data_IF_612315136119
#
_entry.id   IF_612315136119
#
_cell.length_a   1.000
_cell.length_b   1.000
_cell.length_c   1.000
_cell.angle_alpha   90.00
_cell.angle_beta   90.00
_cell.angle_gamma   90.00
#
_symmetry.space_group_name_H-M   'P 1'
#
loop_
_entity.id
_entity.type
_entity.pdbx_description
1 polymer ?
#
# COMPACT_ATOMS: atom_id res chain seq x y z
N UNK A 1 -6.87 -11.74 -12.82
CA UNK A 1 -7.80 -11.64 -11.39
C UNK A 1 -8.70 -10.38 -11.19
N UNK A 2 -7.87 -9.18 -11.96
CA UNK A 2 -8.16 -7.75 -12.67
C UNK A 2 -9.89 -8.49 -13.79
N UNK A 3 -9.78 -8.85 -14.56
CA UNK A 3 -10.49 -9.53 -15.59
C UNK A 3 -12.06 -10.45 -14.20
N UNK A 4 -11.40 -11.25 -13.80
CA UNK A 4 -12.61 -11.74 -12.77
C UNK A 4 -13.64 -10.91 -12.28
N UNK A 5 -12.71 -10.02 -11.34
CA UNK A 5 -13.40 -8.85 -10.85
C UNK A 5 -14.25 -8.22 -11.51
N UNK A 6 -13.70 -7.30 -12.78
CA UNK A 6 -14.48 -7.13 -13.64
C UNK A 6 -15.94 -8.03 -14.21
N UNK A 7 -15.87 -9.02 -14.46
CA UNK A 7 -16.94 -9.67 -14.86
C UNK A 7 -17.78 -9.64 -13.73
N UNK A 8 -17.48 -9.75 -12.01
CA UNK A 8 -18.54 -9.99 -11.34
C UNK A 8 -18.95 -8.64 -11.06
N UNK A 9 -18.35 -7.71 -11.26
CA UNK A 9 -19.40 -6.36 -10.79
C UNK A 9 -20.10 -6.42 -11.48
N UNK A 10 -19.78 -6.69 -12.74
CA UNK A 10 -20.76 -6.70 -14.01
C UNK A 10 -22.07 -7.24 -13.92
N UNK A 11 -22.09 -8.15 -13.56
CA UNK A 11 -22.76 -9.32 -13.12
C UNK A 11 -24.00 -8.65 -12.07
N UNK A 12 -23.24 -8.00 -10.94
CA UNK A 12 -23.90 -7.10 -10.23
C UNK A 12 -24.42 -5.56 -10.39
N UNK A 13 -24.29 -5.90 -11.96
CA UNK A 13 -24.61 -4.17 -11.98
C UNK A 13 -23.98 -2.54 -11.88
N UNK A 14 -22.59 -3.24 -11.63
CA UNK A 14 -21.55 -2.02 -11.05
C UNK A 14 -20.72 -1.93 -12.21
N UNK A 15 -20.63 -0.71 -12.91
CA UNK A 15 -19.69 -0.33 -14.05
C UNK A 15 -18.22 -0.09 -13.54
N UNK A 16 -17.42 -0.62 -14.51
CA UNK A 16 -15.87 -0.70 -13.73
C UNK A 16 -15.44 -1.06 -15.50
N UNK A 17 -14.48 0.21 -15.54
CA UNK A 17 -13.64 0.14 -16.84
C UNK A 17 -12.48 -0.52 -16.48
N UNK A 18 -11.88 -1.67 -17.52
CA UNK A 18 -10.30 -2.05 -17.31
C UNK A 18 -9.55 -0.97 -17.74
N UNK A 19 -8.28 -0.44 -16.82
CA UNK A 19 -7.64 -0.31 -16.93
C UNK A 19 -5.68 -0.71 -16.45
N UNK A 20 -5.34 -0.10 -17.67
CA UNK A 20 -3.96 -0.97 -18.02
C UNK A 20 -3.25 0.13 -17.74
N UNK A 21 -1.64 -0.37 -16.86
CA UNK A 21 -0.81 0.71 -16.15
C UNK A 21 0.76 -0.21 -16.62
N UNK A 22 1.37 1.22 -16.65
CA UNK A 22 3.11 0.72 -16.42
C UNK A 22 2.98 1.06 -14.61
N UNK A 23 4.12 -0.48 -14.37
CA UNK A 23 4.34 -0.47 -12.77
C UNK A 23 6.33 0.17 -12.94
N UNK A 24 6.60 0.19 -14.18
CA UNK A 24 8.05 0.63 -14.38
C UNK A 24 8.26 1.66 -15.12
N UNK A 25 7.02 2.53 -15.54
CA UNK A 25 7.15 3.61 -16.27
C UNK A 25 5.99 4.78 -15.49
N UNK A 26 6.18 5.95 -14.69
CA UNK A 26 5.42 6.61 -14.84
C UNK A 26 4.57 6.98 -15.63
N UNK A 27 5.02 7.42 -17.03
CA UNK A 27 4.77 7.89 -17.96
C UNK A 27 4.29 6.98 -19.16
N UNK A 28 3.44 7.20 -20.08
CA UNK A 28 3.22 6.38 -20.77
C UNK A 28 3.51 7.34 -22.60
N UNK A 29 3.52 6.88 -23.37
CA UNK A 29 3.83 7.57 -25.00
C UNK A 29 2.87 7.91 -25.85
N UNK A 30 1.70 8.62 -25.55
CA UNK A 30 0.36 8.91 -26.04
C UNK A 30 0.45 8.57 -27.47
N UNK A 31 1.22 8.68 -28.05
CA UNK A 31 1.40 8.81 -29.52
C UNK A 31 1.99 7.25 -30.11
N UNK A 32 2.09 6.45 -29.45
CA UNK A 32 2.87 5.13 -29.25
C UNK A 32 1.79 4.10 -28.84
N UNK A 33 0.95 3.65 -29.64
CA UNK A 33 0.25 2.47 -29.14
C UNK A 33 0.88 1.12 -29.02
N UNK A 34 1.24 0.74 -28.40
CA UNK A 34 1.81 -1.16 -27.89
C UNK A 34 1.50 -1.24 -26.57
N UNK A 35 1.00 -2.38 -26.98
CA UNK A 35 0.67 -2.74 -25.36
C UNK A 35 2.06 -3.63 -24.43
N UNK A 36 2.95 -3.36 -24.90
CA UNK A 36 4.81 -3.48 -24.13
C UNK A 36 4.68 -2.49 -23.43
N UNK A 37 4.11 -1.31 -23.24
CA UNK A 37 4.21 0.30 -22.60
C UNK A 37 3.42 -0.50 -21.21
N UNK A 38 2.80 -1.49 -21.38
CA UNK A 38 1.67 -1.83 -19.75
C UNK A 38 1.79 -3.06 -19.66
N UNK A 39 2.51 -3.25 -18.44
CA UNK A 39 2.50 -4.67 -17.48
C UNK A 39 1.64 -5.15 -16.76
N UNK A 40 0.75 -3.90 -16.04
CA UNK A 40 -0.26 -4.08 -15.25
C UNK A 40 -1.92 -4.36 -15.57
N UNK A 41 -2.48 -4.32 -14.81
CA UNK A 41 -3.55 -4.16 -14.80
C UNK A 41 -4.77 -3.93 -13.85
N UNK A 42 -5.80 -3.11 -13.76
CA UNK A 42 -6.48 -2.45 -12.49
C UNK A 42 -8.16 -2.58 -13.01
N UNK A 43 -9.00 -2.27 -12.09
CA UNK A 43 -10.57 -1.39 -12.11
C UNK A 43 -10.24 0.00 -11.99
N UNK A 44 -10.53 0.93 -12.89
CA UNK A 44 -11.41 1.58 -12.29
C UNK A 44 -13.10 1.80 -12.44
N UNK A 45 -13.74 1.97 -10.81
CA UNK A 45 -15.24 2.05 -10.61
C UNK A 45 -15.72 3.68 -10.64
N UNK A 46 -16.64 4.10 -11.85
CA UNK A 46 -16.54 5.27 -11.40
C UNK A 46 -17.93 5.68 -10.44
N UNK A 47 -17.80 6.45 -9.06
CA UNK A 47 -18.81 7.10 -8.67
C UNK A 47 -19.30 8.38 -8.92
N UNK A 48 -20.42 8.34 -8.00
CA UNK A 48 -21.18 9.85 -8.68
C UNK A 48 -20.15 10.93 -8.68
N UNK A 49 -19.60 11.47 -7.65
CA UNK A 49 -18.50 12.38 -7.18
C UNK A 49 -16.92 12.06 -7.02
N UNK A 50 -16.61 10.94 -7.47
CA UNK A 50 -14.96 10.17 -7.21
C UNK A 50 -14.87 8.75 -8.30
N UNK A 51 -14.19 8.59 -8.27
CA UNK A 51 -13.40 7.15 -8.48
C UNK A 51 -12.72 6.56 -7.68
N UNK A 52 -13.57 4.96 -7.95
CA UNK A 52 -12.77 3.92 -6.91
C UNK A 52 -11.46 3.20 -7.74
N UNK A 53 -10.44 2.95 -7.30
CA UNK A 53 -9.21 2.49 -7.71
C UNK A 53 -9.23 1.04 -7.36
N UNK A 54 -9.26 -0.34 -8.16
CA UNK A 54 -9.15 -1.28 -7.60
C UNK A 54 -8.02 -2.57 -8.35
N UNK A 55 -7.11 -2.12 -7.02
CA UNK A 55 -6.26 -3.53 -7.17
C UNK A 55 -6.43 -4.95 -7.01
N UNK A 56 -6.24 -5.01 -7.96
CA UNK A 56 -7.17 -6.61 -7.71
C UNK A 56 -5.98 -8.23 -7.68
N UNK A 57 -4.66 -7.91 -7.59
CA UNK A 57 -3.82 -8.80 -7.73
C UNK A 57 -3.10 -8.69 -6.56
N UNK A 58 -3.33 -7.86 -5.29
CA UNK A 58 -2.72 -7.56 -4.03
C UNK A 58 -3.87 -7.53 -2.85
N UNK A 59 -4.53 -9.16 -2.10
CA UNK A 59 -5.31 -8.83 -1.55
C UNK A 59 -4.98 -8.58 -0.13
N UNK A 60 -3.71 -7.80 -0.26
CA UNK A 60 -3.43 -7.30 1.30
C UNK A 60 -3.59 -5.78 1.05
N UNK A 61 -3.64 -4.94 0.09
CA UNK A 61 -3.28 -3.52 -0.26
C UNK A 61 -4.92 -3.21 0.55
N UNK A 62 -5.04 -2.30 1.03
CA UNK A 62 -6.54 -1.95 1.51
C UNK A 62 -7.21 -1.54 0.14
N UNK A 63 -8.87 -1.34 0.84
CA UNK A 63 -9.47 -1.41 -0.49
C UNK A 63 -9.76 0.31 -1.07
N UNK A 64 -9.08 0.73 -2.19
CA UNK A 64 -9.18 1.62 -2.89
C UNK A 64 -8.03 2.27 -2.65
N UNK A 65 -7.44 2.12 -2.07
CA UNK A 65 -5.77 2.50 -2.19
C UNK A 65 -5.07 2.52 -3.07
N UNK A 66 -4.50 3.02 -4.02
CA UNK A 66 -3.52 3.65 -4.77
C UNK A 66 -1.76 3.36 -4.00
N UNK A 67 -0.94 2.40 -4.42
CA UNK A 67 -0.21 2.07 -4.17
C UNK A 67 0.71 2.76 -4.48
N UNK A 68 2.38 2.80 -3.55
CA UNK A 68 3.51 3.55 -4.27
C UNK A 68 3.92 2.70 -5.75
N UNK A 69 3.77 1.81 -6.17
CA UNK A 69 4.34 1.11 -7.19
C UNK A 69 3.65 2.00 -8.80
N UNK A 70 2.15 2.43 -8.42
CA UNK A 70 1.51 2.94 -9.39
C UNK A 70 0.78 4.88 -9.28
N UNK A 71 0.97 4.66 -7.58
CA UNK A 71 0.04 6.29 -7.69
C UNK A 71 0.92 7.41 -8.14
N UNK A 72 -0.08 7.94 -9.43
CA UNK A 72 0.11 9.13 -10.10
C UNK A 72 0.84 8.52 -11.14
N UNK A 73 1.06 7.20 -11.90
CA UNK A 73 1.28 7.10 -13.45
C UNK A 73 0.04 7.28 -13.96
N UNK A 74 0.30 7.23 -15.19
CA UNK A 74 -0.54 7.54 -16.48
C UNK A 74 -1.00 6.07 -16.70
N UNK A 75 -2.48 5.88 -17.14
CA UNK A 75 -3.28 4.63 -17.25
C UNK A 75 -3.69 4.85 -18.03
N UNK A 76 -4.25 4.28 -19.06
CA UNK A 76 -4.99 3.63 -20.26
C UNK A 76 -6.39 2.91 -20.03
N UNK A 77 -7.69 3.84 -19.85
CA UNK A 77 -8.90 3.28 -19.76
C UNK A 77 -9.38 2.48 -20.84
N UNK A 78 -9.61 1.19 -21.22
CA UNK A 78 -10.03 0.68 -21.90
C UNK A 78 -11.56 0.89 -21.99
N UNK A 79 -11.87 1.35 -22.97
CA UNK A 79 -13.41 1.80 -23.35
C UNK A 79 -14.24 1.27 -24.83
N UNK A 80 -15.28 1.14 -24.58
CA UNK A 80 -16.16 1.14 -26.07
C UNK A 80 -15.62 1.54 -27.30
N UNK A 81 -15.44 3.17 -26.88
CA UNK A 81 -15.08 3.86 -27.82
C UNK A 81 -13.62 4.08 -28.13
N UNK A 82 -12.49 2.94 -27.19
CA UNK A 82 -11.30 3.20 -27.55
C UNK A 82 -10.49 3.64 -26.10
N UNK A 83 -9.51 3.86 -26.24
CA UNK A 83 -8.52 4.39 -25.05
C UNK A 83 -8.45 5.68 -24.57
N UNK A 84 -8.95 6.08 -23.28
CA UNK A 84 -8.73 7.30 -22.62
C UNK A 84 -7.80 6.91 -21.59
N UNK A 85 -6.21 8.02 -21.98
CA UNK A 85 -5.77 8.33 -21.08
C UNK A 85 -5.98 9.41 -20.21
N UNK A 86 -5.59 8.26 -18.60
CA UNK A 86 -5.87 9.26 -17.68
C UNK A 86 -4.66 9.23 -16.90
N UNK A 87 -4.55 9.86 -15.34
CA UNK A 87 -3.60 9.85 -14.35
C UNK A 87 -4.29 9.47 -13.07
N UNK A 88 -3.69 8.50 -12.67
CA UNK A 88 -3.53 7.55 -11.05
C UNK A 88 -3.62 8.52 -10.12
N UNK A 89 -4.80 8.90 -9.04
CA UNK A 89 -3.92 9.79 -7.95
C UNK A 89 -2.96 9.36 -7.33
N UNK A 90 -2.72 10.77 -6.95
CA UNK A 90 -1.06 10.74 -6.08
C UNK A 90 -1.41 11.25 -4.49
N UNK A 91 -0.47 10.94 -3.45
CA UNK A 91 -0.79 11.82 -2.50
C UNK A 91 0.03 12.47 -2.16
N UNK A 92 -0.29 13.73 -1.39
CA UNK A 92 1.22 14.83 -0.93
C UNK A 92 1.79 14.07 0.12
N UNK A 93 3.35 14.33 -0.01
CA UNK A 93 4.30 13.68 0.91
C UNK A 93 4.25 14.12 2.10
N UNK A 94 3.53 15.21 2.73
CA UNK A 94 2.80 15.31 4.13
C UNK A 94 2.25 14.52 4.84
N UNK A 95 1.44 13.49 4.43
CA UNK A 95 0.83 12.39 4.30
C UNK A 95 1.74 11.13 4.36
N UNK A 96 2.59 10.75 3.67
CA UNK A 96 3.85 9.92 3.72
C UNK A 96 4.44 9.66 4.89
N UNK A 97 4.08 9.45 5.99
CA UNK A 97 4.65 9.96 7.21
C UNK A 97 5.17 8.47 8.24
N UNK A 98 6.23 8.25 8.42
CA UNK A 98 6.96 7.54 9.57
C UNK A 98 6.54 8.54 10.77
N UNK A 99 6.47 8.36 11.70
CA UNK A 99 6.66 9.15 13.16
C UNK A 99 7.31 7.72 14.45
N UNK A 100 8.38 8.00 14.69
CA UNK A 100 8.80 6.61 15.87
C UNK A 100 9.08 7.55 17.45
N UNK A 101 8.35 7.37 18.32
CA UNK A 101 8.48 7.73 19.72
C UNK A 101 9.45 6.44 20.29
N UNK A 102 10.53 6.79 21.01
CA UNK A 102 11.32 5.74 22.44
C UNK A 102 11.54 6.76 23.48
N UNK A 103 11.20 5.55 24.38
CA UNK A 103 11.32 6.13 26.00
C UNK A 103 13.01 5.32 26.53
N UNK A 104 13.96 5.67 26.25
CA UNK A 104 15.30 4.61 27.23
C UNK A 104 15.32 4.96 28.51
N UNK A 105 15.25 3.84 29.79
CA UNK A 105 16.20 3.94 30.84
C UNK A 105 16.78 3.31 30.91
N UNK A 106 17.97 3.63 31.01
CA UNK A 106 19.87 2.84 31.39
C UNK A 106 19.40 1.77 33.07
N UNK A 107 20.04 0.74 33.30
CA UNK A 107 19.86 0.14 33.88
C UNK A 107 21.39 0.62 34.55
N UNK A 108 22.22 0.13 35.92
CA UNK A 108 23.03 0.17 36.60
C UNK A 108 24.12 -0.76 36.35
N UNK A 109 23.92 -2.08 35.49
CA UNK A 109 24.44 -2.72 34.73
C UNK A 109 24.86 -2.36 33.23
N UNK A 110 24.29 -1.75 33.07
CA UNK A 110 25.50 -1.01 31.56
C UNK A 110 23.76 -1.49 30.52
N UNK A 111 22.83 -2.51 30.94
CA UNK A 111 21.52 -2.44 30.43
C UNK A 111 20.83 -1.48 30.03
N UNK A 112 19.70 -1.37 28.94
CA UNK A 112 18.36 -0.62 28.59
C UNK A 112 17.44 -0.94 28.51
N UNK A 113 16.31 -0.41 29.19
CA UNK A 113 14.94 -1.00 29.24
C UNK A 113 14.30 0.31 28.14
N UNK A 114 13.69 -0.32 27.00
CA UNK A 114 13.24 0.62 25.75
C UNK A 114 11.92 0.09 25.72
N UNK A 115 10.71 1.61 25.33
CA UNK A 115 9.50 1.18 25.23
C UNK A 115 9.18 2.24 23.91
N UNK A 116 9.09 1.36 22.39
CA UNK A 116 8.98 2.15 21.30
C UNK A 116 7.58 2.18 20.63
N UNK A 117 6.82 3.19 20.13
CA UNK A 117 6.06 3.08 19.20
C UNK A 117 6.17 4.04 17.73
N UNK A 118 5.32 3.53 17.00
CA UNK A 118 5.76 3.57 15.27
C UNK A 118 4.66 3.66 14.53
N UNK A 119 4.35 5.32 14.13
CA UNK A 119 3.27 5.28 13.19
C UNK A 119 3.74 5.24 12.00
N UNK A 120 3.39 4.58 11.06
CA UNK A 120 4.13 4.05 9.44
C UNK A 120 1.99 4.46 9.02
N UNK A 121 2.37 5.43 7.92
CA UNK A 121 1.41 6.33 6.59
C UNK A 121 1.61 5.80 4.96
N UNK A 122 0.57 5.69 4.91
CA UNK A 122 0.75 5.35 2.97
C UNK A 122 1.87 4.71 2.60
N UNK A 123 2.65 5.14 1.85
CA UNK A 123 3.79 4.16 1.58
C UNK A 123 5.11 3.54 2.56
N UNK A 124 5.03 4.35 3.51
CA UNK A 124 5.86 3.76 4.88
C UNK A 124 4.58 2.50 5.53
N UNK A 125 3.54 2.51 5.37
CA UNK A 125 2.15 1.93 5.70
C UNK A 125 2.57 -0.01 4.94
N UNK A 126 3.34 0.28 3.38
CA UNK A 126 3.43 -0.64 2.86
C UNK A 126 4.37 -1.71 3.63
N UNK A 127 5.33 -0.64 3.71
CA UNK A 127 6.71 -1.54 4.65
C UNK A 127 6.61 -2.33 5.60
N UNK A 128 5.84 -1.85 6.63
CA UNK A 128 5.48 -2.71 7.54
C UNK A 128 3.68 -3.46 7.94
N UNK A 129 2.89 -3.29 6.72
CA UNK A 129 2.12 -4.07 6.83
C UNK A 129 1.57 -5.75 6.92
N UNK A 130 2.56 -5.91 5.97
CA UNK A 130 3.35 -7.48 6.43
C UNK A 130 3.55 -8.52 7.93
N UNK A 131 3.98 -7.18 8.25
CA UNK A 131 3.89 -7.71 9.99
C UNK A 131 2.57 -8.11 10.63
N UNK A 132 1.81 -7.84 10.39
CA UNK A 132 0.13 -8.32 10.92
C UNK A 132 0.07 -9.90 10.61
N UNK A 133 0.93 -10.37 9.52
CA UNK A 133 0.44 -11.73 8.66
C UNK A 133 1.50 -12.65 10.08
N UNK A 134 2.22 -12.08 10.24
CA UNK A 134 3.31 -13.05 10.92
C UNK A 134 2.82 -13.75 12.19
N UNK A 135 2.97 -14.96 12.45
CA UNK A 135 3.18 -15.31 13.57
C UNK A 135 3.63 -14.85 14.98
N UNK A 136 3.72 -14.76 16.12
CA UNK A 136 3.70 -13.81 16.99
C UNK A 136 5.03 -14.09 17.39
N UNK A 137 5.82 -15.42 17.20
CA UNK A 137 7.52 -15.42 16.89
C UNK A 137 7.99 -14.81 16.02
N UNK A 138 7.57 -14.70 14.88
CA UNK A 138 8.06 -13.81 13.69
C UNK A 138 7.87 -12.81 13.83
N UNK A 139 7.25 -12.25 14.67
CA UNK A 139 7.09 -10.65 14.49
C UNK A 139 8.00 -9.82 14.93
N UNK A 140 8.47 -10.56 16.13
CA UNK A 140 9.60 -10.69 16.89
C UNK A 140 11.24 -10.26 16.02
N UNK A 141 11.01 -11.20 15.59
CA UNK A 141 12.06 -11.06 14.53
C UNK A 141 12.35 -10.38 13.32
N UNK A 142 11.34 -10.01 12.90
CA UNK A 142 10.75 -9.01 11.95
C UNK A 142 11.63 -7.72 12.35
N UNK A 143 11.04 -7.06 13.81
CA UNK A 143 11.21 -5.82 14.46
C UNK A 143 12.86 -5.94 15.08
N UNK A 144 13.17 -7.20 15.52
CA UNK A 144 14.60 -7.10 15.67
C UNK A 144 15.53 -6.78 14.53
N UNK A 145 14.69 -7.32 13.33
CA UNK A 145 15.78 -6.99 12.21
C UNK A 145 16.24 -5.62 12.00
N UNK A 146 15.01 -5.12 12.06
CA UNK A 146 15.04 -3.08 11.82
C UNK A 146 15.85 -2.50 12.90
N UNK A 147 16.23 -3.14 14.55
CA UNK A 147 17.03 -2.55 14.96
C UNK A 147 18.49 -3.08 15.46
N UNK A 148 19.25 -1.65 15.15
CA UNK A 148 20.87 -2.18 15.31
C UNK A 148 21.33 -2.29 16.64
N UNK A 149 21.09 -3.35 17.26
CA UNK A 149 21.59 -3.74 18.59
C UNK A 149 21.81 -5.14 18.92
N UNK A 150 22.65 -5.16 19.66
CA UNK A 150 23.60 -6.43 19.53
C UNK A 150 22.68 -7.53 20.23
N UNK A 151 22.00 -7.05 21.19
CA UNK A 151 21.35 -7.89 21.91
C UNK A 151 20.03 -7.44 22.65
N UNK A 152 19.04 -7.66 21.45
CA UNK A 152 17.33 -7.06 22.21
C UNK A 152 16.53 -7.95 22.07
N UNK A 153 16.07 -7.98 22.97
CA UNK A 153 14.59 -9.11 22.88
C UNK A 153 13.40 -7.96 23.49
N UNK A 154 12.81 -7.91 22.53
CA UNK A 154 11.23 -7.60 21.91
C UNK A 154 10.23 -8.03 22.55
N UNK A 155 9.44 -7.53 23.37
CA UNK A 155 7.95 -8.00 24.14
C UNK A 155 7.14 -7.18 24.00
N UNK A 156 6.05 -7.38 24.48
CA UNK A 156 4.64 -6.86 24.39
C UNK A 156 3.88 -6.30 23.11
N UNK A 157 4.46 -6.68 22.29
CA UNK A 157 4.40 -6.49 20.73
C UNK A 157 2.78 -5.85 20.37
N UNK A 158 2.16 -4.82 19.84
CA UNK A 158 0.68 -4.53 20.08
C UNK A 158 0.96 -3.51 18.20
N UNK A 159 -0.27 -4.49 17.37
CA UNK A 159 -0.12 -3.78 16.39
C UNK A 159 -1.97 -3.52 16.33
N UNK A 160 -1.65 -2.01 15.80
CA UNK A 160 -2.94 -1.36 15.56
C UNK A 160 -3.14 -1.43 13.95
N UNK A 161 -4.12 -1.63 13.01
CA UNK A 161 -3.64 -1.40 12.05
C UNK A 161 -5.05 -0.80 11.27
N UNK A 162 -5.05 0.15 10.49
CA UNK A 162 -6.49 0.85 9.58
C UNK A 162 -6.20 0.44 8.29
N UNK A 163 -7.26 0.01 7.87
CA UNK A 163 -7.23 -0.21 6.23
C UNK A 163 -7.95 0.49 5.46
N UNK A 164 -7.82 1.68 5.52
CA UNK A 164 -8.88 2.33 4.91
C UNK A 164 -8.06 3.12 3.47
N UNK A 165 -8.23 4.37 2.73
CA UNK A 165 -8.26 4.81 1.27
C UNK A 165 -6.52 5.73 2.07
N UNK A 166 -6.41 6.22 3.16
CA UNK A 166 -5.25 6.38 3.56
C UNK A 166 -4.64 4.89 4.73
N UNK A 167 -3.77 4.60 4.36
CA UNK A 167 -3.85 3.04 5.51
C UNK A 167 -2.66 3.75 6.22
N UNK A 168 -2.89 3.40 7.49
CA UNK A 168 -2.00 3.42 8.84
C UNK A 168 -1.74 2.56 9.50
N UNK A 169 -0.69 2.08 10.25
CA UNK A 169 -0.29 1.25 11.00
C UNK A 169 0.65 1.81 12.61
N UNK A 170 -0.17 1.09 13.62
CA UNK A 170 0.86 1.96 14.95
C UNK A 170 1.50 0.02 15.91
N UNK A 171 2.58 0.48 15.72
CA UNK A 171 3.13 -0.65 16.71
C UNK A 171 3.72 -0.40 17.73
N UNK A 172 3.42 -1.23 18.44
CA UNK A 172 3.85 -0.54 20.24
C UNK A 172 4.64 -1.76 20.62
N UNK A 173 6.17 -1.32 21.01
CA UNK A 173 7.00 -2.58 21.47
C UNK A 173 7.42 -2.19 23.01
#
# INVERSE_FOLDING_TARGET
LSNYTHAMLKELGIPSVYTVISTDNERLLPDFSSVDQMNHAILQVPLPEDTLWLECTNPQLPFGYVHSGIAGHDALLITKEGGIMCRLPSYPDSLNTQTTNASVTLTPTGGAKIKASGISRLFQYESMAGITRLEPSHRKDYLRSGINLIQANINNIQINEAKEVIPMIDIQY
#
